data_IF_272827849176
#
_entry.id   IF_272827849176
#
_cell.length_a   1.000
_cell.length_b   1.000
_cell.length_c   1.000
_cell.angle_alpha   90.00
_cell.angle_beta   90.00
_cell.angle_gamma   90.00
#
_symmetry.space_group_name_H-M   'P 1'
#
loop_
_entity.id
_entity.type
_entity.pdbx_description
1 polymer ?
#
# COMPACT_ATOMS: atom_id res chain seq x y z
N UNK A 1 -19.54 -0.06 36.63
CA UNK A 1 -17.95 1.05 36.36
C UNK A 1 -17.22 0.74 35.72
N UNK A 2 -16.73 -0.26 34.44
CA UNK A 2 -16.27 -0.95 34.25
C UNK A 2 -15.57 -0.40 33.11
N UNK A 3 -16.88 -0.24 32.09
CA UNK A 3 -16.58 0.19 30.58
C UNK A 3 -15.88 1.66 30.40
N UNK A 4 -15.83 2.22 31.50
CA UNK A 4 -14.50 3.63 30.94
C UNK A 4 -13.10 3.64 31.35
N UNK A 5 -12.89 2.40 31.62
CA UNK A 5 -11.50 2.37 31.96
C UNK A 5 -10.74 1.65 30.89
N UNK A 6 -11.29 1.06 29.82
CA UNK A 6 -10.95 0.34 29.00
C UNK A 6 -10.97 1.07 27.68
N UNK A 7 -11.43 2.51 27.36
CA UNK A 7 -12.36 3.65 26.86
C UNK A 7 -10.72 4.39 26.26
N UNK A 8 -9.98 4.43 27.09
CA UNK A 8 -8.79 5.15 26.88
C UNK A 8 -7.71 5.05 26.32
N UNK A 9 -7.69 3.53 26.40
CA UNK A 9 -6.07 2.69 25.68
C UNK A 9 -6.53 2.48 24.08
N UNK A 10 -7.91 2.49 23.82
CA UNK A 10 -8.35 2.07 21.85
C UNK A 10 -8.70 3.76 21.49
N UNK A 11 -8.92 4.33 22.01
CA UNK A 11 -9.28 5.88 21.43
C UNK A 11 -7.77 6.53 21.12
N UNK A 12 -6.55 6.39 22.79
CA UNK A 12 -5.38 6.55 22.21
C UNK A 12 -4.41 6.07 20.90
N UNK A 13 -5.13 4.52 21.16
CA UNK A 13 -4.71 3.84 19.29
C UNK A 13 -5.37 4.11 18.36
N UNK A 14 -6.66 4.40 17.94
CA UNK A 14 -7.14 5.43 16.95
C UNK A 14 -6.45 6.20 16.70
N UNK A 15 -5.85 7.18 17.70
CA UNK A 15 -6.45 8.73 17.01
C UNK A 15 -4.14 8.36 16.85
N UNK A 16 -3.50 7.38 17.49
CA UNK A 16 -2.06 7.34 16.66
C UNK A 16 -2.12 6.82 15.27
N UNK A 17 -3.19 6.12 14.87
CA UNK A 17 -3.70 4.90 14.00
C UNK A 17 -4.24 6.01 12.66
N UNK A 18 -5.07 7.03 13.52
CA UNK A 18 -5.36 8.28 11.64
C UNK A 18 -4.24 8.66 11.71
N UNK A 19 -3.43 9.50 12.54
CA UNK A 19 -1.95 10.42 12.37
C UNK A 19 -1.06 9.55 11.51
N UNK A 20 -0.68 8.53 11.61
CA UNK A 20 -0.48 7.29 10.46
C UNK A 20 -0.47 6.79 9.54
N UNK A 21 -2.03 6.96 9.08
CA UNK A 21 -3.02 6.81 8.14
C UNK A 21 -3.21 7.92 7.06
N UNK A 22 -3.21 8.64 7.99
CA UNK A 22 -2.97 10.25 7.10
C UNK A 22 -1.79 10.48 6.23
N UNK A 23 -0.41 10.33 7.30
CA UNK A 23 0.58 10.08 6.62
C UNK A 23 1.09 9.02 5.26
N UNK A 24 0.56 7.67 5.85
CA UNK A 24 0.53 6.70 4.70
C UNK A 24 -0.22 6.97 3.31
N UNK A 25 -1.31 7.68 3.44
CA UNK A 25 -1.99 8.47 2.36
C UNK A 25 -1.73 9.51 1.79
N UNK A 26 -1.34 10.23 2.63
CA UNK A 26 -0.65 11.54 2.01
C UNK A 26 0.70 10.97 1.12
N UNK A 27 1.38 10.12 1.53
CA UNK A 27 2.79 9.37 1.11
C UNK A 27 2.22 8.49 -0.52
N UNK A 28 1.07 7.60 0.08
CA UNK A 28 0.52 7.34 -0.98
C UNK A 28 -0.12 7.80 -2.20
N UNK A 29 -0.54 8.90 -2.25
CA UNK A 29 -1.31 10.02 -2.90
C UNK A 29 -0.12 10.63 -4.00
N UNK A 30 0.75 10.98 -2.87
CA UNK A 30 2.13 11.80 -3.71
C UNK A 30 2.74 10.77 -4.71
N UNK A 31 3.00 9.15 -4.69
CA UNK A 31 3.64 8.50 -5.43
C UNK A 31 2.45 7.68 -5.91
N UNK A 32 1.53 7.95 -6.39
CA UNK A 32 0.13 7.83 -6.82
C UNK A 32 0.49 8.63 -8.37
N UNK A 33 0.77 10.06 -7.94
CA UNK A 33 0.45 11.12 -8.54
C UNK A 33 1.64 11.12 -9.65
N UNK A 34 2.86 10.91 -8.89
CA UNK A 34 4.14 10.44 -9.65
C UNK A 34 4.07 9.69 -10.61
N UNK A 35 3.65 8.51 -10.59
CA UNK A 35 3.30 7.42 -11.32
C UNK A 35 2.00 7.95 -12.35
N UNK A 36 1.98 8.60 -12.12
CA UNK A 36 0.48 8.91 -13.06
C UNK A 36 1.46 9.71 -14.16
N UNK A 37 2.75 10.73 -13.23
CA UNK A 37 3.25 11.54 -14.36
C UNK A 37 4.28 10.47 -15.60
N UNK A 38 4.21 9.30 -15.08
CA UNK A 38 5.40 8.42 -16.03
C UNK A 38 4.81 8.13 -17.34
N UNK A 39 3.81 8.17 -17.99
CA UNK A 39 3.61 7.76 -19.52
C UNK A 39 3.82 8.94 -20.59
N UNK A 40 3.50 10.35 -19.64
CA UNK A 40 3.71 11.92 -20.15
C UNK A 40 6.02 11.82 -20.77
N UNK A 41 6.32 11.61 -19.53
CA UNK A 41 7.91 11.06 -19.83
C UNK A 41 8.11 10.11 -21.06
N UNK A 42 6.85 9.17 -21.05
CA UNK A 42 7.78 7.82 -21.77
C UNK A 42 7.30 8.27 -23.39
N UNK A 43 6.25 9.07 -23.78
CA UNK A 43 5.85 9.29 -24.52
C UNK A 43 7.02 10.62 -25.54
N UNK A 44 7.93 11.14 -25.02
CA UNK A 44 9.00 11.91 -25.10
C UNK A 44 10.20 11.74 -25.88
N UNK A 45 10.21 9.80 -25.52
CA UNK A 45 11.39 9.25 -26.41
C UNK A 45 12.58 9.10 -25.69
N UNK A 46 12.75 9.76 -24.63
CA UNK A 46 14.08 9.87 -24.04
C UNK A 46 14.39 9.15 -22.96
N UNK A 47 14.55 7.68 -23.39
CA UNK A 47 14.80 6.77 -22.28
C UNK A 47 15.83 6.80 -21.41
N UNK A 48 17.30 7.85 -21.52
CA UNK A 48 18.11 7.54 -20.90
C UNK A 48 17.51 8.65 -19.14
N UNK A 49 17.17 9.91 -19.70
CA UNK A 49 16.33 10.71 -18.98
C UNK A 49 15.51 9.70 -18.22
N UNK A 50 14.27 9.19 -18.68
CA UNK A 50 13.90 7.93 -17.83
C UNK A 50 14.23 7.29 -16.75
N UNK A 51 14.84 6.55 -17.09
CA UNK A 51 16.49 5.97 -16.08
C UNK A 51 16.88 6.76 -15.19
N UNK A 52 17.31 7.73 -15.42
CA UNK A 52 18.29 8.78 -14.56
C UNK A 52 17.07 9.19 -13.34
N UNK A 53 16.21 9.16 -14.13
CA UNK A 53 14.44 10.00 -12.89
C UNK A 53 14.04 8.55 -11.73
N UNK A 54 14.69 7.99 -12.80
CA UNK A 54 13.91 5.98 -11.94
C UNK A 54 15.08 6.19 -11.03
N UNK A 55 16.36 6.20 -11.44
CA UNK A 55 17.37 6.27 -10.52
C UNK A 55 17.72 6.53 -9.28
N UNK A 56 17.83 8.32 -9.50
CA UNK A 56 17.41 9.20 -8.62
C UNK A 56 15.98 8.90 -7.29
N UNK A 57 14.99 8.74 -8.07
CA UNK A 57 13.66 8.42 -7.14
C UNK A 57 13.49 7.15 -6.18
N UNK A 58 14.38 5.91 -7.11
CA UNK A 58 14.59 4.72 -6.19
C UNK A 58 15.90 4.97 -5.09
N UNK A 59 17.10 6.03 -5.55
CA UNK A 59 17.70 6.04 -4.08
C UNK A 59 17.21 7.08 -3.00
N UNK A 60 16.15 7.68 -3.24
CA UNK A 60 15.66 8.62 -2.05
C UNK A 60 14.22 7.56 -1.56
N UNK A 61 13.91 7.06 -2.50
CA UNK A 61 12.74 6.01 -1.80
C UNK A 61 12.96 4.76 -0.97
N UNK A 62 14.26 3.89 -1.60
CA UNK A 62 15.22 3.54 -0.58
C UNK A 62 14.82 3.44 1.03
N UNK A 63 14.89 4.52 1.92
CA UNK A 63 15.06 4.96 3.22
C UNK A 63 14.20 5.26 3.35
N UNK A 64 13.11 6.00 2.78
CA UNK A 64 11.51 5.92 3.28
C UNK A 64 10.97 4.32 3.79
N UNK A 65 11.17 3.37 2.08
CA UNK A 65 10.34 2.14 2.18
C UNK A 65 11.19 1.53 3.61
N UNK A 66 11.98 1.57 3.43
CA UNK A 66 12.56 0.41 5.60
C UNK A 66 11.98 1.23 6.43
N UNK A 67 12.06 2.56 6.69
CA UNK A 67 10.91 3.26 7.58
C UNK A 67 9.92 3.09 7.50
N UNK A 68 8.72 3.38 6.63
CA UNK A 68 7.53 2.85 6.84
C UNK A 68 6.90 1.32 6.32
N UNK A 69 8.15 0.55 6.62
CA UNK A 69 7.94 -0.68 6.35
C UNK A 69 7.44 -1.28 7.49
N UNK A 70 7.88 -0.87 8.70
CA UNK A 70 7.83 -1.26 10.00
C UNK A 70 6.75 -0.84 10.71
N UNK A 71 5.81 0.38 10.61
CA UNK A 71 4.78 0.90 11.22
C UNK A 71 3.83 0.20 10.42
N UNK A 72 4.37 0.09 8.74
CA UNK A 72 2.73 -0.68 8.12
C UNK A 72 2.24 -1.71 8.25
N UNK A 73 3.86 -2.79 8.82
CA UNK A 73 3.14 -4.08 9.18
C UNK A 73 3.08 -3.88 10.58
N UNK A 74 3.22 -3.21 11.44
CA UNK A 74 2.61 -3.16 12.55
C UNK A 74 1.06 -2.93 12.71
N UNK A 75 0.66 -1.83 11.75
CA UNK A 75 -0.63 -1.82 11.63
C UNK A 75 -1.20 -2.22 10.98
N UNK A 76 -1.16 -3.47 9.94
CA UNK A 76 -2.00 -4.41 9.27
C UNK A 76 -2.14 -5.40 10.85
N UNK A 77 -0.73 -5.93 11.45
CA UNK A 77 -0.99 -6.82 12.62
C UNK A 77 -2.32 -5.90 13.39
N UNK A 78 -2.14 -4.97 14.12
CA UNK A 78 -2.93 -3.96 14.92
C UNK A 78 -4.45 -4.03 14.20
N UNK A 79 -4.45 -4.13 12.92
CA UNK A 79 -5.94 -3.89 11.97
C UNK A 79 -6.60 -5.58 12.01
N UNK A 80 -5.64 -6.35 12.24
CA UNK A 80 -6.22 -7.55 12.02
C UNK A 80 -6.34 -8.22 13.22
N UNK A 81 -5.59 -7.63 14.54
CA UNK A 81 -6.17 -7.79 15.77
C UNK A 81 -7.75 -7.66 16.12
N UNK A 82 -7.47 -6.35 15.74
CA UNK A 82 -8.70 -5.64 15.90
C UNK A 82 -10.05 -5.84 15.76
N UNK A 83 -10.10 -6.49 14.16
CA UNK A 83 -10.81 -7.08 13.07
C UNK A 83 -11.03 -8.42 13.92
N UNK A 84 -10.78 -9.25 14.29
CA UNK A 84 -10.57 -10.64 15.10
C UNK A 84 -11.26 -9.98 16.64
N UNK A 85 -10.63 -8.99 17.22
CA UNK A 85 -11.14 -8.90 18.90
C UNK A 85 -12.92 -8.44 18.33
N UNK A 86 -13.58 -7.61 17.35
CA UNK A 86 -14.70 -7.26 17.11
C UNK A 86 -15.32 -7.91 16.50
N UNK A 87 -15.04 -8.89 16.16
CA UNK A 87 -15.99 -9.79 15.27
C UNK A 87 -16.06 -10.92 16.54
N UNK A 88 -14.90 -11.53 17.32
CA UNK A 88 -15.23 -12.03 18.39
C UNK A 88 -16.46 -11.44 19.65
N UNK A 89 -16.17 -10.75 19.70
CA UNK A 89 -17.20 -9.61 20.65
C UNK A 89 -18.57 -9.36 19.98
N UNK A 90 -18.64 -9.14 18.83
CA UNK A 90 -19.70 -9.35 18.24
C UNK A 90 -20.62 -10.43 17.94
N UNK A 91 -19.93 -11.33 17.75
CA UNK A 91 -20.75 -12.85 17.47
C UNK A 91 -20.67 -13.47 19.36
N UNK A 92 -19.55 -13.43 20.17
CA UNK A 92 -20.32 -13.66 21.76
C UNK A 92 -20.73 -12.58 22.91
N UNK A 93 -20.70 -11.94 22.53
CA UNK A 93 -21.74 -10.52 23.59
C UNK A 93 -22.32 -10.82 23.58
N UNK A 94 -23.07 -11.34 24.98
CA UNK A 94 -24.48 -11.78 25.54
C UNK A 94 -25.32 -10.59 25.80
N UNK A 95 -24.55 -9.60 25.80
CA UNK A 95 -25.86 -8.57 26.10
C UNK A 95 -24.95 -6.96 26.03
N UNK A 96 -25.42 -6.71 24.46
CA UNK A 96 -24.61 -5.12 24.45
C UNK A 96 -25.77 -4.46 24.35
N UNK A 97 -25.89 -3.08 24.36
CA UNK A 97 -26.89 -2.45 24.18
C UNK A 97 -26.27 -1.58 22.89
N UNK A 98 -28.01 -1.36 22.01
CA UNK A 98 -27.86 -0.53 20.88
C UNK A 98 -26.34 0.21 20.62
N UNK A 99 -26.20 1.12 21.30
CA UNK A 99 -24.77 2.01 21.08
C UNK A 99 -23.67 1.48 21.14
N UNK A 100 -23.12 0.37 21.92
CA UNK A 100 -22.34 -0.34 22.25
C UNK A 100 -21.99 -1.63 20.84
N UNK A 101 -23.36 -1.74 20.37
CA UNK A 101 -23.25 -2.85 18.85
C UNK A 101 -22.63 -1.46 17.68
N UNK A 102 -23.29 -0.84 17.59
CA UNK A 102 -23.16 0.72 16.63
C UNK A 102 -21.50 1.37 16.71
N UNK A 103 -20.99 1.27 17.70
CA UNK A 103 -19.98 1.53 18.37
C UNK A 103 -18.94 0.48 17.48
N UNK A 104 -19.19 -0.98 18.20
CA UNK A 104 -18.27 -2.05 17.40
C UNK A 104 -18.34 -2.12 16.18
N UNK A 105 -19.34 -2.03 15.00
CA UNK A 105 -19.62 -2.10 14.22
C UNK A 105 -18.63 -1.04 13.21
N UNK A 106 -18.80 0.03 13.39
CA UNK A 106 -17.92 1.56 13.31
C UNK A 106 -16.77 0.80 13.49
N UNK A 107 -16.14 0.48 14.14
CA UNK A 107 -14.47 0.10 14.59
C UNK A 107 -14.17 -0.90 13.78
N UNK A 108 -15.22 -1.86 13.69
CA UNK A 108 -14.69 -3.01 12.75
C UNK A 108 -14.58 -2.59 11.26
N UNK A 109 -15.63 -1.31 10.66
CA UNK A 109 -15.34 -1.15 9.51
C UNK A 109 -14.16 -0.03 9.33
N UNK A 110 -13.72 0.40 10.53
CA UNK A 110 -12.72 1.41 10.52
C UNK A 110 -11.27 0.77 10.32
N UNK A 111 -10.98 -0.08 10.61
CA UNK A 111 -10.03 -1.34 10.86
C UNK A 111 -9.93 -2.22 9.15
N UNK A 112 -11.12 -2.32 8.92
CA UNK A 112 -11.58 -2.78 7.36
C UNK A 112 -10.90 -1.69 6.34
N UNK A 113 -10.94 -0.74 6.61
CA UNK A 113 -10.94 0.50 5.61
C UNK A 113 -9.25 0.55 5.60
N UNK A 114 -8.90 0.60 7.07
CA UNK A 114 -7.19 1.07 7.29
C UNK A 114 -6.62 -0.64 6.26
N UNK A 115 -7.12 -1.47 6.76
CA UNK A 115 -6.45 -2.94 5.84
C UNK A 115 -6.39 -2.55 4.53
N UNK A 116 -7.76 -2.23 3.86
CA UNK A 116 -7.86 -1.54 2.11
C UNK A 116 -6.77 -0.84 2.07
N UNK A 117 -6.84 0.61 2.61
CA UNK A 117 -6.20 1.13 2.89
C UNK A 117 -4.47 0.91 2.42
N UNK A 118 -3.79 -0.28 3.03
CA UNK A 118 -2.41 -0.25 2.36
C UNK A 118 -2.70 -1.66 1.79
N UNK A 119 -3.57 -2.50 1.59
CA UNK A 119 -3.35 -3.72 0.44
C UNK A 119 -3.66 -2.98 -0.57
N UNK A 120 -4.53 -2.28 -0.66
CA UNK A 120 -4.56 -1.63 -2.41
C UNK A 120 -3.38 -0.95 -2.92
N UNK A 121 -2.88 -0.25 -2.44
CA UNK A 121 -1.72 0.18 -3.69
C UNK A 121 -0.55 -0.67 -3.72
N UNK A 122 -0.46 -1.68 -2.48
CA UNK A 122 0.43 -2.71 -2.69
C UNK A 122 0.28 -3.75 -3.70
N UNK A 123 -1.04 -4.07 -3.95
CA UNK A 123 -1.05 -4.53 -4.71
C UNK A 123 -0.86 -4.15 -6.32
N UNK A 124 -1.64 -2.71 -6.45
CA UNK A 124 -1.18 -2.06 -7.71
C UNK A 124 0.32 -1.94 -8.02
N UNK A 125 1.05 -1.77 -6.87
CA UNK A 125 2.68 -1.59 -7.10
C UNK A 125 2.95 -3.19 -7.93
N UNK A 126 2.38 -3.78 -7.14
CA UNK A 126 2.54 -5.41 -7.54
C UNK A 126 2.42 -5.69 -8.51
N UNK A 127 1.27 -5.41 -9.57
CA UNK A 127 0.68 -5.59 -10.79
C UNK A 127 2.08 -4.42 -11.89
N UNK A 128 1.53 -3.64 -11.37
CA UNK A 128 2.69 -2.60 -12.16
C UNK A 128 4.12 -3.28 -12.72
N UNK A 129 4.69 -3.56 -11.10
CA UNK A 129 5.87 -3.99 -11.37
C UNK A 129 6.00 -5.70 -12.01
N UNK A 130 4.79 -6.37 -11.84
CA UNK A 130 4.99 -7.54 -12.90
C UNK A 130 4.49 -7.16 -14.77
N UNK A 131 3.95 -5.54 -14.87
CA UNK A 131 3.59 -5.03 -16.24
C UNK A 131 5.06 -4.83 -16.75
N UNK A 132 5.59 -4.16 -15.75
CA UNK A 132 7.28 -3.45 -16.13
C UNK A 132 8.29 -4.57 -16.85
N UNK A 133 8.09 -5.75 -15.89
CA UNK A 133 9.08 -6.91 -16.23
C UNK A 133 8.61 -7.75 -17.43
N UNK A 134 7.65 -7.77 -17.27
CA UNK A 134 7.08 -8.62 -18.53
C UNK A 134 7.55 -7.50 -19.89
N UNK A 135 6.93 -6.48 -20.38
CA UNK A 135 8.04 -5.33 -21.09
C UNK A 135 9.09 -5.37 -21.36
N UNK A 136 9.81 -5.49 -20.04
CA UNK A 136 11.41 -5.54 -20.70
C UNK A 136 11.61 -6.86 -21.37
N UNK A 137 11.08 -7.95 -20.36
CA UNK A 137 11.26 -9.38 -21.23
C UNK A 137 11.25 -9.58 -22.65
N UNK A 138 9.71 -9.12 -22.95
CA UNK A 138 9.55 -9.19 -24.41
C UNK A 138 10.32 -7.72 -25.45
N UNK A 139 10.88 -6.99 -25.10
CA UNK A 139 12.08 -5.72 -25.30
C UNK A 139 13.21 -6.40 -25.61
N UNK A 140 13.53 -7.28 -24.71
CA UNK A 140 14.84 -8.73 -24.80
C UNK A 140 14.66 -8.92 -25.46
N UNK A 141 13.89 -10.57 -25.71
CA UNK A 141 13.07 -11.24 -26.71
C UNK A 141 13.25 -10.76 -28.12
N UNK A 142 12.73 -9.38 -28.57
CA UNK A 142 12.72 -8.73 -29.88
C UNK A 142 13.99 -8.35 -30.13
N UNK A 143 14.65 -8.05 -29.29
CA UNK A 143 16.22 -8.10 -29.47
C UNK A 143 17.18 -8.65 -30.18
N UNK A 144 17.17 -10.03 -28.89
CA UNK A 144 17.69 -11.12 -29.61
C UNK A 144 17.35 -11.60 -30.32
N UNK A 145 15.96 -11.77 -31.36
CA UNK A 145 15.22 -11.93 -32.48
C UNK A 145 15.87 -11.55 -33.26
N UNK A 146 16.20 -10.15 -33.34
CA UNK A 146 16.87 -9.21 -34.74
C UNK A 146 18.01 -9.30 -34.70
N UNK A 147 18.97 -9.92 -33.40
CA UNK A 147 20.27 -9.79 -33.77
C UNK A 147 20.55 -11.13 -34.23
N UNK A 148 19.75 -12.09 -34.14
CA UNK A 148 19.77 -13.67 -35.00
C UNK A 148 19.62 -13.46 -36.20
N UNK A 149 19.01 -12.36 -36.87
CA UNK A 149 17.97 -12.86 -38.34
C UNK A 149 19.64 -12.09 -38.83
N UNK A 150 20.49 -10.65 -38.02
CA UNK A 150 21.46 -9.86 -38.85
C UNK A 150 22.66 -11.06 -38.99
N UNK A 151 22.80 -11.82 -38.10
CA UNK A 151 23.90 -13.27 -38.25
C UNK A 151 23.55 -14.35 -39.39
N UNK A 152 22.62 -14.52 -39.60
CA UNK A 152 22.03 -14.97 -40.95
C UNK A 152 22.50 -14.49 -42.33
N UNK A 153 22.50 -13.81 -42.22
CA UNK A 153 23.24 -12.72 -43.71
C UNK A 153 24.14 -12.08 -43.74
N UNK A 154 25.04 -13.09 -43.03
CA UNK A 154 26.67 -12.44 -42.69
C UNK A 154 27.02 -14.11 -43.42
#
# INVERSE_FOLDING_TARGET
>A
MVCVAHFYPVLSICLFNVILLHHVYLFGVTVLELVAQFPVFLSKGDYQTVVHIYQEITEVMIPFQDFFAYPALVNVFNAMSGLFWGSYSIAFGTEEDYVTSVYLLGTLLSYFVLLLAVMLPASAVNKASKVAKNTILCLLDGFLNIKNTEDVYL
#
